data_IF_789860034381
#
_entry.id   IF_789860034381
#
_cell.length_a   1.000
_cell.length_b   1.000
_cell.length_c   1.000
_cell.angle_alpha   90.00
_cell.angle_beta   90.00
_cell.angle_gamma   90.00
#
_symmetry.space_group_name_H-M   'P 1'
#
loop_
_entity.id
_entity.type
_entity.pdbx_description
1 polymer ?
#
# COMPACT_ATOMS: atom_id res chain seq x y z
N UNK A 1 12.92 66.45 54.44
CA UNK A 1 13.58 66.62 54.17
C UNK A 1 13.62 65.11 53.42
N UNK A 2 13.59 65.14 51.96
CA UNK A 2 12.72 64.58 51.02
C UNK A 2 13.20 63.21 50.91
N UNK A 3 12.10 62.28 51.40
CA UNK A 3 11.81 60.61 50.33
C UNK A 3 11.92 60.38 49.11
N UNK A 4 12.45 59.98 48.62
CA UNK A 4 12.70 58.97 47.39
C UNK A 4 12.40 57.70 47.12
N UNK A 5 11.01 57.88 46.25
CA UNK A 5 10.29 56.50 46.38
C UNK A 5 11.01 56.17 45.03
N UNK A 6 11.26 54.22 44.93
CA UNK A 6 11.71 54.00 43.74
C UNK A 6 11.06 53.30 43.28
N UNK A 7 10.60 53.51 42.54
CA UNK A 7 9.05 52.76 41.68
C UNK A 7 10.51 51.21 40.82
N UNK A 8 9.89 50.82 41.45
CA UNK A 8 10.15 49.08 41.05
C UNK A 8 9.40 48.62 39.65
N UNK A 9 9.89 48.05 38.72
CA UNK A 9 9.06 48.89 37.24
C UNK A 9 8.99 46.94 36.89
N UNK A 10 8.14 45.97 37.06
CA UNK A 10 8.44 44.57 37.45
C UNK A 10 7.91 44.60 35.82
N UNK A 11 9.41 44.10 34.76
CA UNK A 11 9.01 43.58 33.52
C UNK A 11 8.47 42.26 33.60
N UNK A 12 7.28 42.03 33.27
CA UNK A 12 6.94 40.51 33.12
C UNK A 12 7.23 40.12 31.74
N UNK A 13 8.44 39.41 31.51
CA UNK A 13 8.65 39.10 30.41
C UNK A 13 7.67 37.38 29.90
N UNK A 14 6.92 37.68 29.09
CA UNK A 14 5.90 36.49 28.79
C UNK A 14 6.72 35.99 27.77
N UNK A 15 7.23 34.62 28.27
CA UNK A 15 7.92 33.74 26.92
C UNK A 15 6.82 33.20 26.37
N UNK A 16 6.61 33.41 25.16
CA UNK A 16 5.75 32.94 23.93
C UNK A 16 6.54 31.73 23.84
N UNK A 17 6.08 30.49 24.51
CA UNK A 17 6.64 28.66 23.72
C UNK A 17 5.84 29.02 22.98
N UNK A 18 6.50 29.40 21.67
CA UNK A 18 6.34 28.30 20.68
C UNK A 18 6.52 26.64 20.39
N UNK A 19 5.68 26.04 20.52
CA UNK A 19 5.24 25.08 20.03
C UNK A 19 5.50 24.67 18.78
N UNK A 20 6.50 24.19 18.62
CA UNK A 20 6.99 23.54 17.20
C UNK A 20 5.71 22.36 17.18
N UNK A 21 4.97 21.95 16.44
CA UNK A 21 4.40 21.03 15.72
C UNK A 21 5.25 20.74 14.87
N UNK A 22 6.18 19.90 15.24
CA UNK A 22 7.08 19.01 14.40
C UNK A 22 6.21 18.05 13.78
N UNK A 23 5.48 18.67 12.13
CA UNK A 23 4.66 17.35 11.44
C UNK A 23 5.76 16.94 10.61
N UNK A 24 6.96 15.26 11.62
CA UNK A 24 7.70 14.77 11.08
C UNK A 24 6.48 13.44 10.23
N UNK A 25 6.37 13.99 9.04
CA UNK A 25 6.19 12.68 8.03
C UNK A 25 7.19 11.86 8.16
N UNK A 26 7.36 11.07 9.56
CA UNK A 26 7.70 9.58 9.25
C UNK A 26 6.79 8.80 8.06
N UNK A 27 8.10 8.33 7.20
CA UNK A 27 7.99 7.63 5.96
C UNK A 27 7.53 6.60 7.18
N UNK A 28 6.27 5.72 7.21
CA UNK A 28 5.47 5.13 8.16
C UNK A 28 6.27 3.65 7.34
N UNK A 29 7.77 3.19 7.97
CA UNK A 29 8.70 1.55 6.95
C UNK A 29 6.96 0.71 7.21
N UNK A 30 7.14 -0.16 5.96
CA UNK A 30 6.00 -1.00 5.79
C UNK A 30 6.55 -2.41 6.71
N UNK A 31 5.13 -2.36 7.02
CA UNK A 31 5.75 -3.67 8.27
C UNK A 31 3.76 -4.52 8.32
N UNK A 32 4.21 -5.26 9.20
CA UNK A 32 3.09 -5.60 9.10
C UNK A 32 2.00 -5.60 10.69
N UNK A 33 0.99 -5.09 10.34
CA UNK A 33 0.34 -4.27 11.53
C UNK A 33 -0.09 -2.83 11.33
N UNK A 34 1.36 -2.57 10.16
CA UNK A 34 1.34 -0.93 9.82
C UNK A 34 0.30 -0.96 8.49
N UNK A 35 -0.18 0.57 8.19
CA UNK A 35 -0.61 1.21 6.76
C UNK A 35 0.28 0.68 5.98
N UNK A 36 -0.74 0.10 4.89
CA UNK A 36 -0.09 0.41 3.08
C UNK A 36 0.65 1.34 3.17
N UNK A 37 1.21 1.59 2.19
CA UNK A 37 2.11 2.98 1.45
C UNK A 37 0.85 3.20 0.40
N UNK A 38 0.71 4.67 0.62
CA UNK A 38 0.12 5.55 -0.42
C UNK A 38 0.42 5.58 -2.07
N UNK A 39 -0.71 4.91 -2.79
CA UNK A 39 -0.36 5.40 -4.16
C UNK A 39 -1.42 5.74 -4.82
N UNK A 40 -1.58 6.02 -5.81
CA UNK A 40 -2.25 6.33 -7.06
C UNK A 40 -1.99 5.77 -8.51
N UNK A 41 -2.56 4.88 -9.14
CA UNK A 41 -1.93 4.14 -10.01
C UNK A 41 -3.63 4.36 -11.18
N UNK A 42 -2.84 3.78 -12.80
CA UNK A 42 -4.23 3.81 -13.47
C UNK A 42 -4.02 2.32 -13.66
N UNK A 43 -4.98 1.72 -13.79
CA UNK A 43 -5.49 0.80 -14.53
C UNK A 43 -5.95 0.28 -16.13
N UNK A 44 -5.63 -0.85 -16.88
CA UNK A 44 -6.03 -0.93 -17.48
C UNK A 44 -6.89 0.30 -18.71
N UNK A 45 -8.14 -0.31 -18.16
CA UNK A 45 -9.16 0.97 -18.81
C UNK A 45 -9.00 2.43 -18.59
N UNK A 46 -8.12 3.06 -17.48
CA UNK A 46 -7.88 4.27 -17.60
C UNK A 46 -8.12 4.77 -16.31
N UNK A 47 -8.99 3.74 -15.80
CA UNK A 47 -9.60 4.17 -14.09
C UNK A 47 -8.29 4.44 -13.18
N UNK A 48 -8.62 5.92 -12.37
CA UNK A 48 -7.78 5.97 -11.06
C UNK A 48 -7.87 5.02 -10.16
N UNK A 49 -7.02 3.77 -9.38
CA UNK A 49 -7.17 3.11 -8.11
C UNK A 49 -6.06 4.10 -6.93
N UNK A 50 -6.62 3.95 -6.29
CA UNK A 50 -5.88 4.46 -4.87
C UNK A 50 -6.08 3.59 -3.75
N UNK A 51 -5.59 3.78 -2.50
CA UNK A 51 -5.53 3.14 -1.62
C UNK A 51 -7.12 3.71 -0.73
N UNK A 52 -7.68 4.63 -0.78
CA UNK A 52 -8.97 5.34 -0.51
C UNK A 52 -9.92 4.77 -0.99
N UNK A 53 -10.08 4.30 -2.42
CA UNK A 53 -10.65 3.70 -3.06
C UNK A 53 -10.78 1.81 -3.02
N UNK A 54 -9.89 1.45 -2.33
CA UNK A 54 -9.86 -0.05 -1.87
C UNK A 54 -10.59 0.05 0.05
N UNK A 55 -10.69 0.92 0.53
CA UNK A 55 -11.01 1.18 1.68
C UNK A 55 -11.96 0.10 1.99
N UNK A 56 -12.60 -0.77 3.35
CA UNK A 56 -13.91 -1.21 3.17
C UNK A 56 -13.30 -2.94 2.34
N UNK A 57 -12.73 -3.35 1.33
CA UNK A 57 -12.40 -4.05 1.22
C UNK A 57 -11.12 -4.74 1.44
N UNK A 58 -11.15 -6.28 1.76
CA UNK A 58 -9.82 -7.01 1.67
C UNK A 58 -9.20 -6.91 0.88
N UNK A 59 -8.04 -6.77 0.55
CA UNK A 59 -7.18 -6.72 -0.93
C UNK A 59 -6.02 -7.62 -0.63
N UNK A 60 -5.80 -8.26 -1.66
CA UNK A 60 -4.20 -8.72 -2.26
C UNK A 60 -3.54 -8.11 -3.20
N UNK A 61 -2.84 -7.19 -2.51
CA UNK A 61 -1.88 -6.51 -3.80
C UNK A 61 -0.87 -7.45 -4.16
N UNK A 62 -1.23 -7.81 -5.77
CA UNK A 62 0.44 -8.49 -5.93
C UNK A 62 1.38 -7.47 -6.91
N UNK A 63 2.83 -7.21 -6.85
CA UNK A 63 3.67 -6.45 -8.03
C UNK A 63 4.23 -8.14 -8.78
N UNK A 64 4.26 -7.90 -9.73
CA UNK A 64 4.44 -8.97 -11.09
C UNK A 64 4.93 -7.80 -12.18
N UNK A 65 5.49 -8.81 -13.31
CA UNK A 65 5.83 -8.28 -15.03
C UNK A 65 5.51 -9.51 -15.85
N UNK A 66 5.23 -8.79 -17.33
CA UNK A 66 5.33 -9.87 -18.14
C UNK A 66 6.23 -11.02 -17.97
N UNK A 67 6.95 -10.79 -17.85
CA UNK A 67 8.98 -11.34 -18.16
C UNK A 67 8.98 -12.33 -16.86
N UNK A 68 8.65 -12.23 -15.68
CA UNK A 68 8.35 -13.17 -14.83
C UNK A 68 8.08 -14.16 -14.62
N UNK A 69 9.25 -15.19 -14.67
CA UNK A 69 8.43 -16.80 -14.74
C UNK A 69 7.71 -17.28 -13.59
N UNK A 70 8.65 -16.91 -12.05
CA UNK A 70 8.28 -17.32 -10.98
C UNK A 70 6.31 -16.88 -10.72
N UNK A 71 6.42 -15.27 -10.85
CA UNK A 71 5.20 -14.96 -11.46
C UNK A 71 3.91 -15.88 -12.15
N UNK A 72 3.74 -16.71 -13.19
CA UNK A 72 3.43 -16.80 -14.22
C UNK A 72 2.69 -18.10 -13.66
N UNK A 73 3.49 -18.78 -12.60
CA UNK A 73 2.70 -20.04 -12.01
C UNK A 73 1.64 -19.23 -10.64
N UNK A 74 1.64 -17.90 -9.84
CA UNK A 74 0.22 -17.64 -9.31
C UNK A 74 -0.95 -16.63 -9.91
N UNK A 75 -0.79 -16.60 -11.06
CA UNK A 75 -1.84 -16.23 -11.85
C UNK A 75 -3.09 -17.11 -11.92
N UNK A 76 -2.94 -18.53 -11.92
CA UNK A 76 -4.25 -19.44 -11.67
C UNK A 76 -4.98 -19.11 -9.81
N UNK A 77 -3.93 -19.23 -9.04
CA UNK A 77 -4.64 -19.21 -7.82
C UNK A 77 -4.70 -17.94 -7.35
N UNK A 78 -4.45 -16.57 -8.20
CA UNK A 78 -4.85 -15.03 -7.89
C UNK A 78 -6.42 -15.06 -8.90
N UNK A 79 -6.73 -15.57 -9.77
CA UNK A 79 -7.76 -15.69 -10.89
C UNK A 79 -8.94 -16.62 -10.24
N UNK A 80 -8.56 -17.66 -9.21
CA UNK A 80 -9.47 -18.36 -8.70
C UNK A 80 -9.71 -17.50 -7.22
N UNK A 81 -9.28 -16.78 -6.25
CA UNK A 81 -9.28 -16.13 -5.36
C UNK A 81 -10.06 -14.60 -5.66
N UNK A 82 -9.88 -14.07 -7.00
CA UNK A 82 -10.18 -13.14 -7.40
C UNK A 82 -12.09 -13.75 -7.95
N UNK A 83 -12.16 -15.20 -8.29
CA UNK A 83 -13.92 -15.15 -8.67
C UNK A 83 -14.39 -15.51 -7.33
N UNK A 84 -13.75 -15.41 -6.18
CA UNK A 84 -14.46 -16.33 -4.92
C UNK A 84 -14.92 -15.07 -4.39
N UNK A 85 -14.62 -13.64 -4.87
CA UNK A 85 -15.13 -12.80 -4.40
C UNK A 85 -14.51 -12.30 -2.73
N UNK A 86 -13.89 -12.94 -2.12
CA UNK A 86 -13.10 -12.98 -0.52
C UNK A 86 -12.32 -11.75 -0.09
N UNK A 87 -11.85 -11.22 -1.42
CA UNK A 87 -11.10 -10.15 -1.91
C UNK A 87 -11.03 -10.15 -3.10
N UNK A 88 -9.96 -8.48 -2.53
CA UNK A 88 -10.08 -7.75 -4.49
C UNK A 88 -8.46 -7.92 -4.57
N UNK A 89 -8.62 -8.60 -5.41
CA UNK A 89 -7.16 -8.99 -5.71
C UNK A 89 -6.58 -7.60 -6.99
N UNK A 90 -5.52 -6.69 -6.68
CA UNK A 90 -5.40 -6.05 -7.52
C UNK A 90 -3.61 -6.09 -7.72
N UNK A 91 -3.48 -6.28 -9.00
CA UNK A 91 -2.17 -6.54 -9.37
C UNK A 91 -1.17 -5.12 -9.96
N UNK A 92 -0.16 -5.14 -9.64
CA UNK A 92 0.67 -3.89 -10.29
C UNK A 92 2.07 -4.58 -11.23
N UNK A 93 1.82 -4.01 -12.29
CA UNK A 93 2.32 -4.67 -13.51
C UNK A 93 3.95 -3.94 -13.43
N UNK A 94 4.74 -4.29 -13.19
CA UNK A 94 6.36 -3.08 -13.25
C UNK A 94 6.83 -3.44 -14.79
N UNK A 95 6.17 -3.74 -16.27
CA UNK A 95 7.04 -3.40 -17.23
C UNK A 95 6.89 -2.01 -18.04
N UNK A 96 7.91 -1.41 -18.20
CA UNK A 96 8.59 -0.73 -18.54
C UNK A 96 7.97 0.03 -19.72
N UNK A 97 7.57 -1.07 -20.55
CA UNK A 97 6.29 -0.55 -21.83
C UNK A 97 4.90 -0.59 -21.67
N UNK A 98 4.57 -0.43 -20.43
CA UNK A 98 3.25 -0.29 -19.65
C UNK A 98 2.69 -1.03 -20.42
N UNK A 99 1.17 -0.17 -20.70
CA UNK A 99 0.13 -0.52 -21.18
C UNK A 99 -0.16 -1.53 -22.19
N UNK A 100 1.24 -0.99 -23.16
CA UNK A 100 1.34 -1.59 -24.49
C UNK A 100 1.56 -3.08 -24.38
N UNK A 101 2.45 -3.77 -23.37
CA UNK A 101 2.81 -5.42 -23.37
C UNK A 101 1.80 -5.26 -22.44
N UNK A 102 1.23 -5.38 -20.84
CA UNK A 102 0.40 -5.94 -20.01
C UNK A 102 -0.94 -6.38 -20.81
N UNK A 103 -1.33 -5.22 -21.58
CA UNK A 103 -2.77 -5.35 -21.99
C UNK A 103 -2.70 -6.36 -23.21
N UNK A 104 -2.13 -7.00 -24.08
CA UNK A 104 -2.10 -8.07 -24.42
C UNK A 104 -1.75 -9.50 -23.88
N UNK A 105 -1.01 -9.03 -23.22
CA UNK A 105 -0.67 -10.45 -21.83
C UNK A 105 -1.51 -10.99 -20.95
N UNK A 106 -2.36 -9.89 -20.47
CA UNK A 106 -4.00 -9.69 -19.62
C UNK A 106 -4.57 -10.71 -20.33
N UNK A 107 -4.80 -9.89 -21.54
CA UNK A 107 -5.70 -10.94 -22.19
C UNK A 107 -5.82 -12.21 -23.09
N UNK A 108 -4.06 -12.54 -22.95
CA UNK A 108 -3.51 -13.81 -23.33
C UNK A 108 -4.10 -14.70 -22.33
N UNK A 109 -3.46 -14.45 -20.90
CA UNK A 109 -3.91 -15.03 -20.18
C UNK A 109 -5.46 -15.12 -19.07
N UNK A 110 -6.36 -13.99 -19.83
CA UNK A 110 -7.84 -14.37 -19.48
C UNK A 110 -7.73 -13.91 -17.84
N UNK A 111 -7.05 -12.95 -17.23
CA UNK A 111 -7.31 -12.35 -16.06
C UNK A 111 -8.16 -11.64 -15.80
N UNK A 112 -8.39 -11.74 -14.79
CA UNK A 112 -10.11 -11.35 -14.11
C UNK A 112 -10.24 -11.00 -13.02
N UNK A 113 -8.93 -10.03 -12.77
CA UNK A 113 -9.12 -9.11 -11.36
C UNK A 113 -8.38 -7.91 -12.25
N UNK A 114 -8.29 -6.60 -11.20
CA UNK A 114 -7.65 -5.37 -11.20
C UNK A 114 -6.11 -5.56 -11.94
N UNK A 115 -5.73 -5.18 -12.79
CA UNK A 115 -4.35 -4.85 -13.18
C UNK A 115 -4.25 -3.24 -13.02
N UNK A 116 -3.30 -2.79 -12.74
CA UNK A 116 -2.50 -1.54 -12.46
C UNK A 116 -1.10 -1.29 -13.68
N UNK A 117 -0.78 -0.21 -13.97
CA UNK A 117 0.18 -0.01 -14.55
C UNK A 117 1.13 0.73 -13.32
N UNK A 118 2.05 -0.12 -12.73
CA UNK A 118 3.07 0.80 -12.06
C UNK A 118 4.81 0.65 -12.75
N UNK A 119 5.29 1.48 -11.69
CA UNK A 119 7.10 1.90 -11.73
C UNK A 119 7.28 0.80 -10.59
N UNK A 120 8.78 1.13 -10.79
CA UNK A 120 9.55 0.79 -9.95
C UNK A 120 9.50 2.31 -8.53
N UNK A 121 9.59 3.25 -8.73
CA UNK A 121 9.18 4.44 -7.93
C UNK A 121 7.72 3.40 -6.45
N UNK A 122 7.01 2.86 -7.49
CA UNK A 122 5.82 2.59 -6.70
C UNK A 122 6.47 1.25 -5.82
N UNK A 123 6.94 0.52 -6.84
CA UNK A 123 7.51 -0.76 -6.16
C UNK A 123 8.49 -0.68 -4.94
N UNK A 124 9.92 0.05 -4.62
CA UNK A 124 10.47 0.74 -3.68
C UNK A 124 9.36 1.86 -2.47
N UNK A 125 8.50 2.33 -2.48
CA UNK A 125 7.67 2.53 -1.56
C UNK A 125 7.35 1.56 -1.01
N UNK A 126 7.20 0.20 -1.62
CA UNK A 126 6.53 -1.16 -0.83
C UNK A 126 7.37 -1.84 -0.50
N UNK A 127 8.69 -1.44 -0.57
CA UNK A 127 9.95 -2.21 0.38
C UNK A 127 10.22 -3.39 -0.71
N UNK A 128 9.97 -3.17 -1.64
CA UNK A 128 9.77 -4.23 -3.09
C UNK A 128 11.47 -4.61 -3.44
N UNK A 129 12.07 -5.86 -3.22
CA UNK A 129 13.01 -5.94 -3.97
C UNK A 129 13.35 -7.09 -5.16
N UNK A 130 12.09 -7.55 -5.00
CA UNK A 130 12.09 -8.80 -6.42
C UNK A 130 10.87 -9.16 -6.30
N UNK A 131 10.55 -9.56 -7.38
CA UNK A 131 8.87 -10.24 -7.94
C UNK A 131 8.67 -11.74 -7.90
N UNK A 132 7.93 -12.77 -7.48
CA UNK A 132 6.59 -11.78 -7.42
C UNK A 132 6.80 -11.38 -5.48
N UNK A 133 5.91 -10.21 -5.45
CA UNK A 133 5.74 -9.78 -4.37
C UNK A 133 4.50 -9.18 -3.94
N UNK A 134 3.72 -9.59 -2.71
CA UNK A 134 2.24 -9.67 -2.22
C UNK A 134 2.12 -9.21 -1.15
N UNK A 135 1.38 -8.70 -0.93
CA UNK A 135 0.42 -7.99 0.36
C UNK A 135 -0.88 -8.54 0.50
N UNK A 136 -1.34 -8.45 1.82
CA UNK A 136 -2.34 -9.31 2.22
C UNK A 136 -2.88 -7.21 3.09
N UNK A 137 -3.97 -7.10 2.49
CA UNK A 137 -3.96 -6.05 3.23
C UNK A 137 -5.69 -6.10 3.92
N UNK A 138 -6.13 -5.50 5.26
CA UNK A 138 -7.27 -5.65 5.84
C UNK A 138 -8.11 -4.18 5.22
N UNK A 139 -9.42 -4.28 5.46
CA UNK A 139 -10.47 -3.53 5.36
C UNK A 139 -9.76 -1.78 5.68
N UNK A 140 -9.19 -1.75 6.15
CA UNK A 140 -8.47 -0.47 6.89
C UNK A 140 -7.14 -0.21 6.46
N UNK A 141 -6.83 -1.18 4.87
CA UNK A 141 -5.81 -1.36 4.19
C UNK A 141 -4.04 -1.09 5.09
N UNK A 142 -4.30 -2.18 6.73
CA UNK A 142 -2.98 -2.56 7.08
C UNK A 142 -2.71 -4.12 6.72
N UNK A 143 -1.53 -3.94 6.72
CA UNK A 143 -0.94 -5.16 6.24
C UNK A 143 -1.16 -6.24 7.08
N UNK A 144 -1.80 -6.96 6.76
CA UNK A 144 -1.95 -8.93 7.61
C UNK A 144 -0.40 -9.55 7.28
N UNK A 145 -0.05 -9.75 5.82
CA UNK A 145 0.91 -10.10 5.82
C UNK A 145 2.04 -9.89 4.24
N UNK A 146 3.35 -10.20 4.36
CA UNK A 146 4.07 -9.88 3.15
C UNK A 146 4.63 -11.46 2.89
N UNK A 147 4.47 -11.40 1.41
CA UNK A 147 5.03 -12.89 0.58
C UNK A 147 6.09 -12.11 0.07
N UNK A 148 7.05 -12.49 -0.22
CA UNK A 148 8.39 -12.18 -0.83
C UNK A 148 8.41 -14.04 -1.93
N UNK A 149 8.27 -14.11 -2.96
CA UNK A 149 8.29 -15.05 -4.12
C UNK A 149 6.47 -15.87 -3.91
N UNK A 150 6.23 -16.55 -5.15
CA UNK A 150 4.54 -17.28 -5.28
C UNK A 150 4.07 -17.44 -4.24
N UNK A 151 2.44 -17.07 -4.48
CA UNK A 151 1.92 -17.30 -3.72
C UNK A 151 0.74 -18.52 -4.29
N UNK A 152 0.14 -19.31 -3.21
CA UNK A 152 -0.88 -20.26 -3.60
C UNK A 152 -2.67 -19.76 -3.07
N UNK A 153 -3.23 -19.96 -3.32
CA UNK A 153 -4.87 -19.94 -3.06
C UNK A 153 -5.04 -20.23 -2.16
N UNK A 154 -4.28 -21.15 -1.14
CA UNK A 154 -4.12 -22.00 0.44
C UNK A 154 -3.42 -21.00 1.31
N UNK A 155 -2.47 -20.65 0.65
CA UNK A 155 -1.50 -19.16 1.98
C UNK A 155 -2.15 -17.88 1.61
N UNK A 156 -3.26 -17.65 0.67
CA UNK A 156 -3.79 -16.66 1.13
C UNK A 156 -5.28 -16.52 1.69
N UNK A 157 -5.96 -17.90 1.32
CA UNK A 157 -7.09 -17.97 2.34
C UNK A 157 -7.10 -18.65 4.23
N UNK A 158 -5.90 -18.58 4.11
CA UNK A 158 -5.43 -18.67 6.10
C UNK A 158 -5.60 -17.04 6.10
N UNK A 159 -4.63 -16.02 5.57
CA UNK A 159 -4.73 -14.76 5.84
C UNK A 159 -6.25 -14.15 6.00
N UNK A 160 -6.65 -14.91 4.97
CA UNK A 160 -8.16 -13.93 4.92
C UNK A 160 -9.04 -14.87 6.09
N UNK A 161 -8.38 -15.66 6.35
CA UNK A 161 -9.45 -16.39 7.49
C UNK A 161 -8.92 -16.06 8.98
N UNK A 162 -7.70 -15.31 9.03
CA UNK A 162 -7.70 -14.10 10.39
C UNK A 162 -8.21 -12.78 10.32
N UNK A 163 -8.22 -12.59 8.86
CA UNK A 163 -9.04 -11.18 9.03
C UNK A 163 -10.20 -11.38 9.31
N UNK A 164 -11.35 -12.33 8.73
CA UNK A 164 -12.64 -12.74 9.25
C UNK A 164 -12.50 -12.95 10.73
N UNK A 165 -11.97 -13.23 11.14
CA UNK A 165 -11.78 -14.09 12.84
C UNK A 165 -11.48 -12.55 13.84
N UNK A 166 -10.58 -11.49 13.11
CA UNK A 166 -10.80 -10.31 13.80
C UNK A 166 -9.11 -10.63 14.07
N UNK A 167 -8.30 -11.03 13.80
CA UNK A 167 -6.87 -11.88 14.24
C UNK A 167 -5.69 -10.94 13.48
#
# INVERSE_FOLDING_TARGET
MKSWSVKVLFCLSALILSSCSDSSSSSEELRVGGHAPSFSLKSLDGTTVTNSSLEGDVVVLNFWATWCQPCMGEIPELKELAASSRAKVVAIALDQDGVRTIRPFVASKSINYTVLVGDEEVFHKFNGIGIPYTLVLDRSQRVVNIYRGPVTKKSLDLDLKKIEQGV
#
